data_IF_771445413724
#
_entry.id   IF_771445413724
#
_cell.length_a   1.000
_cell.length_b   1.000
_cell.length_c   1.000
_cell.angle_alpha   90.00
_cell.angle_beta   90.00
_cell.angle_gamma   90.00
#
_symmetry.space_group_name_H-M   'P 1'
#
loop_
_entity.id
_entity.type
_entity.pdbx_description
1 polymer ?
#
# COMPACT_ATOMS: atom_id res chain seq x y z
N UNK A 1 11.61 25.50 33.13
CA UNK A 1 12.13 25.96 31.94
C UNK A 1 11.26 27.43 32.54
N UNK A 2 11.76 28.46 31.83
CA UNK A 2 11.35 30.24 31.89
C UNK A 2 9.90 30.46 30.89
N UNK A 3 8.94 30.97 31.08
CA UNK A 3 7.97 31.23 29.88
C UNK A 3 8.47 31.89 28.53
N UNK A 4 9.62 32.52 28.33
CA UNK A 4 10.65 32.83 27.48
C UNK A 4 10.60 31.87 26.53
N UNK A 5 11.44 31.01 27.08
CA UNK A 5 11.76 30.02 26.89
C UNK A 5 10.62 29.05 25.76
N UNK A 6 9.81 28.41 26.52
CA UNK A 6 8.64 28.00 26.17
C UNK A 6 8.13 28.75 25.19
N UNK A 7 8.12 30.05 24.77
CA UNK A 7 7.29 30.50 23.60
C UNK A 7 8.41 30.86 22.30
N UNK A 8 9.54 30.89 22.89
CA UNK A 8 10.25 30.54 21.46
C UNK A 8 10.90 28.77 20.83
N UNK A 9 10.27 27.89 21.97
CA UNK A 9 10.28 26.65 21.38
C UNK A 9 8.81 26.44 20.44
N UNK A 10 7.94 27.33 21.05
CA UNK A 10 6.21 27.10 20.20
C UNK A 10 6.06 27.67 19.18
N UNK A 11 6.55 28.90 19.33
CA UNK A 11 7.09 29.94 17.65
C UNK A 11 7.67 29.33 17.16
N UNK A 12 8.84 28.54 17.26
CA UNK A 12 9.86 27.92 16.10
C UNK A 12 9.28 27.06 15.53
N UNK A 13 8.19 25.95 15.99
CA UNK A 13 7.62 24.66 15.48
C UNK A 13 6.65 25.60 14.91
N UNK A 14 5.70 26.30 15.13
CA UNK A 14 4.58 26.94 14.40
C UNK A 14 5.51 28.05 13.31
N UNK A 15 6.20 28.41 13.22
CA UNK A 15 7.17 29.11 12.44
C UNK A 15 7.30 27.88 10.94
N UNK A 16 7.70 26.50 11.21
CA UNK A 16 8.22 25.39 10.60
C UNK A 16 6.56 26.06 9.69
N UNK A 17 5.63 24.98 10.17
CA UNK A 17 4.71 24.58 9.79
C UNK A 17 3.75 25.93 9.03
N UNK A 18 3.92 27.52 9.37
CA UNK A 18 3.21 28.67 8.52
C UNK A 18 4.23 28.96 7.07
N UNK A 19 5.75 28.71 7.18
CA UNK A 19 6.75 28.75 6.00
C UNK A 19 6.05 27.47 5.29
N UNK A 20 5.64 26.19 5.60
CA UNK A 20 5.13 25.57 4.58
C UNK A 20 3.75 25.75 4.23
N UNK A 21 2.75 26.30 5.09
CA UNK A 21 1.37 26.48 4.59
C UNK A 21 1.35 27.71 3.23
N UNK A 22 2.62 28.42 4.04
CA UNK A 22 3.06 30.07 2.56
C UNK A 22 3.14 29.26 1.26
N UNK A 23 4.11 28.19 1.53
CA UNK A 23 5.32 27.85 0.42
C UNK A 23 3.49 27.11 -0.25
N UNK A 24 3.08 26.36 -0.13
CA UNK A 24 1.81 25.61 -0.41
C UNK A 24 0.67 26.55 -1.01
N UNK A 25 0.27 27.36 -0.42
CA UNK A 25 -0.65 28.29 -0.84
C UNK A 25 -0.06 29.12 -2.60
N UNK A 26 0.92 29.73 -2.11
CA UNK A 26 1.82 30.55 -3.05
C UNK A 26 2.00 29.51 -4.28
N UNK A 27 2.30 28.18 -4.88
CA UNK A 27 2.18 27.36 -5.46
C UNK A 27 1.40 26.35 -5.96
N UNK A 28 -0.07 27.03 -5.29
CA UNK A 28 -1.23 25.69 -5.53
C UNK A 28 -1.04 24.64 -5.17
N UNK A 29 -0.26 24.00 -4.27
CA UNK A 29 -0.35 22.63 -3.76
C UNK A 29 -1.37 22.32 -3.02
N UNK A 30 -0.98 21.03 -2.58
CA UNK A 30 -1.47 20.07 -1.59
C UNK A 30 -2.51 20.67 -0.58
N UNK A 31 -3.27 21.28 -0.80
CA UNK A 31 -4.72 22.05 -0.21
C UNK A 31 -5.14 21.06 1.21
N UNK A 32 -5.01 19.95 1.08
CA UNK A 32 -5.05 19.02 1.83
C UNK A 32 -3.70 19.12 3.34
N UNK A 33 -2.46 19.27 3.17
CA UNK A 33 -1.37 19.31 4.13
C UNK A 33 -1.85 21.08 4.57
N UNK A 34 -2.25 21.74 3.86
CA UNK A 34 -2.59 23.60 4.32
C UNK A 34 -4.08 23.08 5.74
N UNK A 35 -5.02 21.94 5.26
CA UNK A 35 -6.10 21.91 6.23
C UNK A 35 -5.29 21.72 7.44
N UNK A 36 -4.75 20.32 7.18
CA UNK A 36 -3.91 19.83 8.21
C UNK A 36 -2.73 20.49 9.09
N UNK A 37 -2.40 21.73 8.74
CA UNK A 37 -1.01 22.76 9.24
C UNK A 37 -2.35 23.87 9.80
N UNK A 38 -2.95 24.11 8.96
CA UNK A 38 -4.07 24.72 9.99
C UNK A 38 -4.57 24.33 10.98
N UNK A 39 -4.88 22.79 11.30
CA UNK A 39 -5.80 21.74 12.41
C UNK A 39 -4.36 21.78 13.65
N UNK A 40 -3.20 21.67 13.11
CA UNK A 40 -1.98 21.85 13.77
C UNK A 40 -1.62 22.89 14.91
N UNK A 41 -1.56 23.97 13.90
CA UNK A 41 -1.74 25.73 14.66
C UNK A 41 -2.96 25.93 15.22
N UNK A 42 -4.37 25.50 14.96
CA UNK A 42 -5.55 25.58 16.27
C UNK A 42 -5.68 25.06 17.36
N UNK A 43 -4.23 23.73 17.58
CA UNK A 43 -4.29 23.22 18.77
C UNK A 43 -2.85 23.52 19.56
N UNK A 44 -2.16 24.58 19.15
CA UNK A 44 -1.04 24.83 19.77
C UNK A 44 -0.83 24.67 21.60
N UNK A 45 -2.01 25.12 22.19
CA UNK A 45 -2.25 24.02 23.76
C UNK A 45 -1.84 23.12 23.74
N UNK A 46 -2.34 22.39 23.03
CA UNK A 46 -2.24 20.69 23.53
C UNK A 46 -1.20 20.75 23.09
N UNK A 47 -0.16 21.03 21.92
CA UNK A 47 1.19 20.89 21.65
C UNK A 47 2.01 21.38 22.24
N UNK A 48 2.08 22.19 23.03
CA UNK A 48 2.66 23.07 23.54
C UNK A 48 3.87 22.19 24.23
N UNK A 49 3.63 21.17 24.88
CA UNK A 49 4.72 20.34 25.72
C UNK A 49 5.84 19.64 24.48
N UNK A 50 4.77 18.99 23.73
CA UNK A 50 5.20 18.28 22.45
C UNK A 50 6.46 19.47 21.58
N UNK A 51 5.73 20.41 21.15
CA UNK A 51 6.70 21.40 20.51
C UNK A 51 7.94 21.53 21.61
N UNK A 52 7.64 21.98 22.85
CA UNK A 52 9.09 22.02 23.70
C UNK A 52 10.05 21.11 23.38
N UNK A 53 9.34 20.02 23.47
CA UNK A 53 10.33 18.35 23.23
C UNK A 53 11.02 18.68 22.01
N UNK A 54 10.41 18.76 20.90
CA UNK A 54 10.69 19.17 19.63
C UNK A 54 12.01 19.80 19.18
N UNK A 55 11.94 20.92 19.94
CA UNK A 55 12.89 21.88 19.97
C UNK A 55 13.86 21.81 20.43
N UNK A 56 13.50 20.85 21.74
CA UNK A 56 14.68 21.09 22.74
C UNK A 56 15.83 19.95 22.00
N UNK A 57 14.92 19.09 21.18
CA UNK A 57 15.67 18.04 20.78
C UNK A 57 16.05 18.16 18.98
N UNK A 58 15.69 19.33 18.35
CA UNK A 58 15.89 19.28 16.87
C UNK A 58 16.45 20.63 16.71
N UNK A 59 16.70 21.75 17.62
CA UNK A 59 16.31 22.85 17.45
C UNK A 59 18.02 22.99 17.19
N UNK A 60 18.79 22.23 17.40
CA UNK A 60 20.56 22.81 17.07
C UNK A 60 20.46 22.34 15.32
N UNK A 61 20.04 21.72 15.02
CA UNK A 61 19.94 21.24 13.74
C UNK A 61 18.94 22.11 12.49
N UNK A 62 19.95 23.33 11.35
CA UNK A 62 18.73 24.03 10.73
C UNK A 62 17.60 23.20 10.26
N UNK A 63 17.50 22.24 9.65
CA UNK A 63 16.89 21.24 8.81
C UNK A 63 15.62 20.27 9.63
N UNK A 64 16.71 20.04 11.17
CA UNK A 64 16.13 18.74 11.53
C UNK A 64 14.41 18.61 11.90
N UNK A 65 14.27 20.00 12.24
CA UNK A 65 13.15 20.22 12.74
C UNK A 65 11.85 20.61 11.46
N UNK A 66 12.45 21.39 10.48
CA UNK A 66 11.94 20.85 9.04
C UNK A 66 11.05 19.50 8.57
N UNK A 67 12.24 18.55 8.46
CA UNK A 67 12.39 17.42 8.02
C UNK A 67 11.13 16.45 9.20
N UNK A 68 11.67 16.98 10.50
CA UNK A 68 10.27 16.16 11.74
C UNK A 68 9.03 16.21 10.83
N UNK A 69 8.58 17.39 10.36
CA UNK A 69 7.67 18.02 10.61
C UNK A 69 6.66 17.70 8.73
N UNK A 70 7.68 17.43 7.67
CA UNK A 70 7.58 17.09 6.83
C UNK A 70 7.27 15.48 6.93
N UNK A 71 8.01 14.81 7.55
CA UNK A 71 7.93 13.48 7.78
C UNK A 71 6.64 12.99 8.24
N UNK A 72 6.13 13.97 9.32
CA UNK A 72 4.82 14.16 10.06
C UNK A 72 3.36 14.37 9.17
N UNK A 73 3.92 15.43 7.84
CA UNK A 73 2.60 15.72 7.08
C UNK A 73 2.45 14.12 6.16
N UNK A 74 3.58 13.84 5.65
CA UNK A 74 3.83 12.41 4.77
C UNK A 74 3.11 11.70 5.06
N UNK A 75 3.39 11.28 6.50
CA UNK A 75 2.94 10.19 7.29
C UNK A 75 0.96 10.26 7.64
N UNK A 76 0.68 11.29 7.64
CA UNK A 76 -0.66 11.84 7.91
C UNK A 76 -1.63 11.44 6.26
N UNK A 77 -1.21 12.10 5.74
CA UNK A 77 -1.47 12.57 4.31
C UNK A 77 -1.68 11.01 3.71
N UNK A 78 -1.00 10.31 3.76
CA UNK A 78 -0.47 8.81 3.71
C UNK A 78 -1.47 7.68 4.15
N UNK A 79 -1.81 8.36 5.52
CA UNK A 79 -2.85 7.92 6.08
C UNK A 79 -4.04 8.25 6.27
N UNK A 80 -4.90 7.63 4.65
CA UNK A 80 -6.10 7.57 4.38
C UNK A 80 -6.97 6.73 4.69
N UNK A 81 -7.78 6.72 6.32
CA UNK A 81 -8.64 5.24 6.75
C UNK A 81 -9.49 4.77 5.66
N UNK A 82 -9.50 5.60 4.94
CA UNK A 82 -10.97 4.91 3.34
C UNK A 82 -10.22 4.60 2.40
N UNK A 83 -8.79 5.10 1.90
CA UNK A 83 -8.01 4.55 1.08
C UNK A 83 -7.48 3.17 1.48
N UNK A 84 -7.35 3.31 2.57
CA UNK A 84 -6.54 1.66 3.63
C UNK A 84 -7.72 0.84 3.39
N UNK A 85 -9.12 1.27 3.82
CA UNK A 85 -9.90 0.49 3.68
C UNK A 85 -10.21 -0.22 2.15
N UNK A 86 -10.40 0.81 1.11
CA UNK A 86 -10.90 -0.04 -0.23
C UNK A 86 -9.83 -0.53 -0.54
N UNK A 87 -8.21 -0.13 -0.46
CA UNK A 87 -7.15 -0.80 -0.81
C UNK A 87 -7.02 -2.39 -0.06
N UNK A 88 -7.56 -2.61 0.76
CA UNK A 88 -8.02 -4.12 1.67
C UNK A 88 -9.02 -4.95 0.99
N UNK A 89 -9.99 -4.03 0.62
CA UNK A 89 -11.37 -4.60 0.05
C UNK A 89 -11.22 -5.30 -1.04
N UNK A 90 -10.12 -4.42 -2.28
CA UNK A 90 -9.39 -5.22 -3.62
C UNK A 90 -8.83 -6.14 -3.26
N UNK A 91 -8.03 -6.30 -2.41
CA UNK A 91 -6.94 -7.16 -2.22
C UNK A 91 -7.74 -8.02 -1.77
N UNK A 92 -8.48 -8.64 -0.84
CA UNK A 92 -9.60 -9.56 -0.56
C UNK A 92 -10.48 -9.91 -1.71
N UNK A 93 -11.20 -8.77 -2.74
CA UNK A 93 -11.38 -9.24 -4.29
C UNK A 93 -10.44 -9.79 -4.94
N UNK A 94 -9.81 -9.51 -5.03
CA UNK A 94 -8.49 -10.01 -5.88
C UNK A 94 -8.32 -11.37 -5.24
N UNK A 95 -7.96 -12.09 -4.40
CA UNK A 95 -7.84 -12.83 -3.26
C UNK A 95 -8.88 -14.20 -3.98
N UNK A 96 -9.98 -13.67 -3.16
CA UNK A 96 -11.50 -14.21 -3.41
C UNK A 96 -11.30 -14.72 -4.95
N UNK A 97 -11.28 -13.64 -6.21
CA UNK A 97 -10.99 -13.80 -7.21
C UNK A 97 -10.47 -15.06 -7.52
N UNK A 98 -8.79 -15.07 -7.29
CA UNK A 98 -8.12 -16.15 -7.51
C UNK A 98 -8.51 -17.22 -7.42
N UNK A 99 -9.16 -17.32 -6.08
CA UNK A 99 -9.77 -19.08 -5.72
C UNK A 99 -11.08 -19.60 -6.57
N UNK A 100 -12.08 -18.31 -6.88
CA UNK A 100 -12.44 -18.68 -7.82
C UNK A 100 -12.41 -19.19 -8.87
N UNK A 101 -11.47 -18.09 -9.38
CA UNK A 101 -10.65 -18.95 -10.94
C UNK A 101 -9.56 -20.25 -10.95
N UNK A 102 -9.57 -20.39 -9.89
CA UNK A 102 -9.03 -22.01 -10.06
C UNK A 102 -10.00 -22.90 -9.90
N UNK A 103 -10.68 -22.85 -8.94
CA UNK A 103 -11.81 -24.16 -8.97
C UNK A 103 -12.64 -23.92 -10.21
N UNK A 104 -13.15 -23.07 -10.85
CA UNK A 104 -13.80 -22.84 -12.27
C UNK A 104 -13.07 -23.64 -13.18
N UNK A 105 -11.69 -23.03 -12.95
CA UNK A 105 -10.49 -23.67 -14.37
C UNK A 105 -10.45 -25.43 -14.19
N UNK A 106 -10.45 -25.54 -12.91
CA UNK A 106 -10.46 -27.12 -12.47
C UNK A 106 -11.61 -28.12 -13.06
N UNK A 107 -12.89 -27.32 -12.48
CA UNK A 107 -14.33 -28.06 -12.87
C UNK A 107 -13.67 -28.21 -15.10
N UNK A 108 -14.05 -27.17 -15.25
CA UNK A 108 -13.80 -26.57 -17.08
C UNK A 108 -12.64 -27.87 -17.71
N UNK A 109 -11.53 -27.67 -16.95
CA UNK A 109 -10.93 -28.30 -17.46
C UNK A 109 -11.20 -29.90 -17.63
N UNK A 110 -11.52 -30.18 -16.18
CA UNK A 110 -12.19 -32.12 -16.07
C UNK A 110 -13.29 -32.14 -17.03
N UNK A 111 -14.55 -30.89 -17.00
CA UNK A 111 -15.52 -31.51 -17.93
C UNK A 111 -15.09 -31.27 -19.48
N UNK A 112 -13.56 -30.62 -20.24
CA UNK A 112 -13.38 -30.35 -21.78
C UNK A 112 -11.95 -31.60 -22.11
N UNK A 113 -11.53 -32.40 -20.43
CA UNK A 113 -11.01 -33.76 -21.15
C UNK A 113 -11.91 -34.94 -21.27
N UNK A 114 -13.12 -34.73 -20.31
CA UNK A 114 -14.48 -35.62 -20.35
C UNK A 114 -15.21 -35.63 -21.60
N UNK A 115 -15.08 -34.72 -22.28
CA UNK A 115 -15.58 -34.48 -23.68
C UNK A 115 -15.01 -34.78 -24.48
N UNK A 116 -13.82 -34.74 -24.62
CA UNK A 116 -12.49 -35.18 -25.30
C UNK A 116 -12.41 -36.87 -25.67
N UNK A 117 -12.45 -36.93 -23.85
CA UNK A 117 -12.54 -38.52 -23.94
C UNK A 117 -13.80 -39.48 -24.62
N UNK A 118 -14.78 -39.02 -24.69
CA UNK A 118 -16.43 -39.56 -25.09
C UNK A 118 -16.42 -39.25 -26.39
N UNK A 119 -15.72 -37.98 -26.84
CA UNK A 119 -15.76 -38.22 -29.01
C UNK A 119 -14.94 -39.05 -29.09
N UNK A 120 -13.48 -39.06 -28.40
CA UNK A 120 -12.77 -40.11 -28.98
C UNK A 120 -13.25 -41.80 -29.23
N UNK A 121 -14.18 -42.07 -27.87
CA UNK A 121 -14.35 -43.29 -27.84
C UNK A 121 -15.95 -43.60 -28.29
N UNK A 122 -16.99 -42.84 -28.62
CA UNK A 122 -18.03 -42.73 -29.22
C UNK A 122 -18.17 -42.43 -30.45
N UNK A 123 -19.16 -43.04 -31.16
CA UNK A 123 -19.55 -42.81 -32.55
C UNK A 123 -20.51 -41.31 -32.84
N UNK A 124 -20.09 -40.56 -32.12
CA UNK A 124 -21.09 -39.18 -31.72
C UNK A 124 -19.51 -37.96 -32.18
N UNK A 125 -19.67 -37.35 -33.22
CA UNK A 125 -18.43 -35.73 -33.26
C UNK A 125 -19.47 -34.58 -32.26
N UNK A 126 -18.90 -33.51 -32.02
CA UNK A 126 -19.23 -32.36 -31.70
C UNK A 126 -18.54 -31.53 -32.26
N UNK A 127 -19.03 -30.21 -32.77
CA UNK A 127 -18.24 -29.26 -33.56
C UNK A 127 -18.40 -28.16 -32.25
N UNK A 128 -16.87 -28.38 -32.08
CA UNK A 128 -16.09 -27.76 -31.30
C UNK A 128 -14.78 -27.53 -30.91
N UNK A 129 -13.93 -26.82 -30.90
CA UNK A 129 -12.72 -26.28 -31.13
C UNK A 129 -11.62 -27.53 -30.52
N UNK A 130 -10.97 -28.03 -31.41
CA UNK A 130 -9.86 -29.06 -30.87
C UNK A 130 -8.57 -28.52 -31.05
N UNK A 131 -7.96 -27.94 -32.12
CA UNK A 131 -6.94 -27.46 -31.46
C UNK A 131 -6.62 -25.95 -30.54
N UNK A 132 -5.59 -25.48 -30.15
CA UNK A 132 -5.65 -24.88 -29.02
C UNK A 132 -5.18 -22.91 -29.79
N UNK A 133 -4.77 -23.15 -30.93
CA UNK A 133 -4.77 -22.27 -31.58
C UNK A 133 -5.52 -21.39 -32.56
N UNK A 134 -6.94 -22.53 -32.79
CA UNK A 134 -8.04 -22.22 -33.42
C UNK A 134 -8.91 -21.08 -32.39
N UNK A 135 -8.65 -21.22 -31.11
CA UNK A 135 -9.15 -20.69 -29.49
C UNK A 135 -8.45 -19.01 -29.67
N UNK A 136 -7.43 -19.31 -30.11
CA UNK A 136 -6.75 -17.67 -29.90
C UNK A 136 -6.69 -17.42 -31.57
N UNK A 137 -7.24 -17.59 -32.51
CA UNK A 137 -7.44 -16.72 -33.31
C UNK A 137 -8.72 -16.45 -33.43
N UNK A 138 -9.64 -16.98 -32.75
CA UNK A 138 -11.02 -16.50 -32.97
C UNK A 138 -11.10 -15.84 -31.83
N UNK A 139 -10.43 -15.85 -30.44
CA UNK A 139 -10.61 -15.09 -29.59
C UNK A 139 -9.51 -13.56 -29.91
N UNK A 140 -9.22 -13.36 -30.89
CA UNK A 140 -8.33 -12.73 -31.58
C UNK A 140 -9.12 -11.90 -33.12
N UNK A 141 -9.99 -12.00 -33.18
CA UNK A 141 -10.61 -11.68 -34.20
C UNK A 141 -10.72 -10.00 -34.11
N UNK A 142 -11.16 -9.38 -33.15
CA UNK A 142 -11.18 -8.20 -32.59
C UNK A 142 -9.76 -7.12 -33.43
N UNK A 143 -8.52 -8.01 -33.26
CA UNK A 143 -7.64 -7.38 -32.47
C UNK A 143 -6.39 -7.51 -34.40
N UNK A 144 -6.79 -5.90 -34.66
CA UNK A 144 -5.80 -5.75 -35.71
C UNK A 144 -4.49 -5.73 -35.92
N UNK A 145 -3.53 -6.19 -34.82
CA UNK A 145 -2.35 -6.24 -34.14
C UNK A 145 -2.53 -7.57 -34.67
N UNK A 146 -3.12 -8.30 -34.04
CA UNK A 146 -2.63 -9.53 -34.32
C UNK A 146 -3.07 -10.45 -35.97
N UNK A 147 -3.97 -9.66 -36.58
CA UNK A 147 -4.21 -10.16 -38.15
C UNK A 147 -3.51 -9.45 -38.63
N UNK A 148 -2.60 -8.28 -38.67
CA UNK A 148 -1.75 -7.91 -39.71
C UNK A 148 -0.18 -8.52 -39.25
N UNK A 149 -0.13 -8.53 -38.07
CA UNK A 149 1.23 -8.86 -37.89
C UNK A 149 1.89 -10.16 -37.72
N UNK A 150 0.81 -11.34 -36.88
CA UNK A 150 1.01 -11.87 -35.74
C UNK A 150 0.53 -12.89 -36.83
N UNK A 151 -0.74 -13.30 -37.22
CA UNK A 151 -1.70 -14.49 -37.81
C UNK A 151 -0.61 -15.24 -38.82
N UNK A 152 -0.40 -14.33 -40.33
CA UNK A 152 0.32 -15.59 -40.84
C UNK A 152 1.45 -16.22 -40.37
N UNK A 153 2.25 -15.57 -39.43
CA UNK A 153 3.49 -16.42 -38.69
C UNK A 153 2.96 -17.40 -38.27
N UNK A 154 1.79 -17.38 -37.12
CA UNK A 154 1.45 -18.13 -35.96
C UNK A 154 0.87 -19.51 -37.19
N UNK A 155 -0.17 -18.87 -38.10
CA UNK A 155 -0.71 -20.32 -38.90
C UNK A 155 0.24 -21.43 -39.48
N UNK A 156 1.37 -20.42 -39.96
CA UNK A 156 2.58 -21.26 -40.84
C UNK A 156 3.24 -22.04 -39.36
N UNK A 157 3.72 -21.55 -38.46
CA UNK A 157 3.86 -22.57 -37.31
C UNK A 157 3.19 -23.79 -36.83
N UNK A 158 1.86 -23.19 -36.91
CA UNK A 158 0.68 -24.14 -36.35
C UNK A 158 0.08 -25.47 -37.19
N UNK A 159 0.54 -25.33 -38.70
CA UNK A 159 0.58 -26.04 -39.47
C UNK A 159 1.74 -26.88 -39.72
N UNK A 160 3.19 -26.47 -39.34
CA UNK A 160 4.21 -26.89 -39.00
C UNK A 160 4.61 -28.46 -38.53
N UNK A 161 3.57 -28.27 -37.28
CA UNK A 161 3.66 -29.08 -36.18
C UNK A 161 2.00 -30.47 -35.86
N UNK A 162 2.39 -31.25 -35.66
CA UNK A 162 1.09 -32.44 -35.68
C UNK A 162 0.89 -31.97 -33.95
N UNK A 163 -0.69 -32.25 -33.68
CA UNK A 163 -1.31 -32.10 -32.17
C UNK A 163 -0.21 -32.17 -30.94
N UNK A 164 0.60 -33.47 -31.39
CA UNK A 164 1.54 -34.06 -30.24
C UNK A 164 2.62 -32.71 -29.66
N UNK A 165 2.69 -32.00 -30.47
CA UNK A 165 3.55 -30.58 -29.78
C UNK A 165 2.93 -29.48 -29.20
N UNK A 166 1.06 -29.55 -29.15
CA UNK A 166 0.77 -28.46 -29.07
C UNK A 166 -0.12 -28.47 -27.26
N UNK A 167 -0.03 -28.07 -26.73
CA UNK A 167 -0.97 -28.25 -25.37
C UNK A 167 -2.86 -28.46 -25.89
N UNK A 168 -2.91 -29.52 -24.74
CA UNK A 168 -4.64 -29.84 -25.03
C UNK A 168 -5.25 -28.61 -24.58
N UNK A 169 -6.22 -28.16 -24.52
CA UNK A 169 -7.17 -26.81 -24.14
C UNK A 169 -7.64 -26.95 -23.01
N UNK A 170 -7.83 -28.53 -22.40
CA UNK A 170 -7.60 -28.87 -21.09
C UNK A 170 -6.28 -28.28 -19.89
N UNK A 171 -5.20 -28.81 -20.39
CA UNK A 171 -4.15 -28.86 -20.18
C UNK A 171 -3.93 -27.44 -20.11
N UNK A 172 -4.04 -26.66 -20.93
CA UNK A 172 -3.98 -24.92 -20.84
C UNK A 172 -5.06 -24.24 -19.74
N UNK A 173 -6.59 -24.95 -19.67
CA UNK A 173 -7.13 -24.34 -18.84
C UNK A 173 -7.04 -24.48 -17.19
N UNK A 174 -6.35 -25.94 -16.88
CA UNK A 174 -5.71 -26.37 -15.67
C UNK A 174 -4.99 -25.35 -15.02
N UNK A 175 -3.73 -25.31 -16.40
CA UNK A 175 -2.72 -24.09 -16.21
C UNK A 175 -3.31 -22.77 -15.16
N UNK A 176 -4.26 -21.94 -16.28
CA UNK A 176 -4.77 -20.65 -15.67
C UNK A 176 -5.21 -21.27 -14.26
N UNK A 177 -6.18 -21.95 -13.97
CA UNK A 177 -5.87 -22.62 -12.32
C UNK A 177 -4.76 -22.56 -11.29
N UNK A 178 -4.37 -23.29 -11.76
CA UNK A 178 -2.78 -23.52 -11.18
C UNK A 178 -1.82 -21.73 -10.78
N UNK A 179 -2.06 -21.13 -12.10
CA UNK A 179 -1.34 -19.73 -11.87
C UNK A 179 -2.54 -18.69 -11.24
N UNK A 180 -3.65 -19.09 -10.84
CA UNK A 180 -4.31 -18.35 -10.30
C UNK A 180 -4.55 -19.03 -8.92
N UNK A 181 -4.18 -20.33 -8.04
CA UNK A 181 -3.80 -20.69 -7.03
C UNK A 181 -2.22 -20.39 -6.33
N UNK A 182 -1.70 -20.02 -7.26
CA UNK A 182 -0.27 -19.87 -6.78
C UNK A 182 0.04 -18.13 -7.04
N UNK A 183 -0.78 -16.92 -6.87
CA UNK A 183 -1.09 -15.88 -7.56
C UNK A 183 -1.07 -15.22 -5.87
N UNK A 184 0.05 -14.51 -5.92
CA UNK A 184 0.16 -13.79 -4.46
C UNK A 184 0.12 -12.24 -4.62
N UNK A 185 -1.28 -11.99 -3.89
CA UNK A 185 -1.83 -10.61 -3.88
C UNK A 185 -0.58 -9.42 -3.06
N UNK A 186 0.43 -8.56 -3.69
CA UNK A 186 1.17 -8.29 -2.89
C UNK A 186 0.63 -6.39 -3.60
N UNK A 187 0.63 -5.17 -2.45
CA UNK A 187 0.69 -3.72 -3.13
C UNK A 187 2.52 -3.94 -4.01
N UNK A 188 1.64 -2.69 -4.49
CA UNK A 188 2.61 -1.45 -5.99
C UNK A 188 3.31 -0.79 -5.04
N UNK A 189 3.13 -0.17 -3.34
CA UNK A 189 4.11 0.37 -2.97
C UNK A 189 3.87 0.30 -1.12
N UNK A 190 5.39 0.38 -0.96
CA UNK A 190 5.31 -0.15 0.52
C UNK A 190 4.80 0.78 1.77
N UNK A 191 4.45 1.53 1.57
CA UNK A 191 3.09 2.15 2.07
C UNK A 191 1.75 1.45 1.86
N UNK A 192 1.30 0.78 0.76
CA UNK A 192 0.22 -0.07 1.18
C UNK A 192 0.77 -1.73 1.51
N UNK A 193 1.30 -2.13 1.63
CA UNK A 193 1.75 -3.41 2.18
C UNK A 193 2.22 -2.86 3.90
N UNK A 194 2.64 -1.46 4.53
CA UNK A 194 2.62 -2.07 5.43
C UNK A 194 1.19 -1.49 5.93
N UNK A 195 0.33 -0.55 5.02
CA UNK A 195 -1.19 -0.63 5.86
C UNK A 195 -1.83 -2.13 5.48
N UNK A 196 -1.77 -2.90 4.78
CA UNK A 196 -2.53 -3.84 4.29
C UNK A 196 -2.39 -4.85 5.01
N UNK A 197 -1.00 -5.34 5.80
CA UNK A 197 -0.69 -6.71 6.50
C UNK A 197 -1.37 -6.59 7.73
N UNK A 198 -1.95 -5.28 8.41
CA UNK A 198 -2.43 -5.80 9.57
C UNK A 198 -4.27 -5.73 9.96
N UNK A 199 -4.91 -6.62 10.76
CA UNK A 199 -5.96 -7.46 10.56
C UNK A 199 -6.74 -6.26 10.93
N UNK A 200 -7.17 -4.97 11.40
CA UNK A 200 -7.22 -3.77 11.30
C UNK A 200 -6.41 -2.85 11.15
N UNK A 201 -6.81 -1.33 10.52
CA UNK A 201 -6.08 -0.04 10.61
C UNK A 201 -6.28 0.70 11.92
N UNK A 202 -5.38 0.16 12.61
CA UNK A 202 -5.03 0.41 13.84
C UNK A 202 -4.48 1.82 14.21
N UNK A 203 -4.47 2.63 15.22
CA UNK A 203 -3.43 3.72 15.65
C UNK A 203 -1.89 3.20 15.50
N UNK A 204 -2.27 2.07 15.80
CA UNK A 204 -0.31 0.87 15.83
C UNK A 204 -0.07 1.17 14.96
N UNK A 205 -0.43 0.87 13.17
CA UNK A 205 0.12 0.52 12.55
C UNK A 205 0.64 2.70 11.95
N UNK A 206 -0.34 3.11 11.89
CA UNK A 206 0.09 4.27 11.89
C UNK A 206 1.18 5.00 12.82
N UNK A 207 1.41 4.47 14.11
CA UNK A 207 2.94 4.94 14.46
C UNK A 207 3.69 3.67 14.05
N UNK A 208 3.65 2.80 13.18
CA UNK A 208 4.63 2.01 12.53
C UNK A 208 5.02 2.73 11.47
N UNK A 209 4.20 3.26 10.78
CA UNK A 209 4.47 4.22 9.84
C UNK A 209 5.20 4.86 9.51
N UNK A 210 4.55 6.06 10.76
CA UNK A 210 5.78 6.90 10.80
C UNK A 210 7.11 7.01 11.67
N UNK A 211 7.10 5.59 12.45
CA UNK A 211 8.72 5.36 12.66
C UNK A 211 9.45 4.77 11.78
N UNK A 212 8.89 4.29 11.21
CA UNK A 212 9.47 3.78 10.02
C UNK A 212 9.95 5.28 8.68
N UNK A 213 8.92 5.53 8.38
CA UNK A 213 9.48 7.20 7.91
C UNK A 213 10.35 8.13 8.57
N UNK A 214 10.19 8.10 9.92
CA UNK A 214 11.72 9.07 10.96
C UNK A 214 12.49 8.33 10.90
N UNK A 215 12.98 6.67 10.40
CA UNK A 215 14.11 5.92 10.02
C UNK A 215 14.76 6.28 9.12
N UNK A 216 13.70 6.29 8.35
CA UNK A 216 13.89 6.79 6.55
C UNK A 216 15.19 7.90 7.21
N UNK A 217 14.69 8.95 7.83
CA UNK A 217 14.86 10.34 8.15
C UNK A 217 16.09 10.66 8.88
N UNK A 218 17.03 9.42 9.45
CA UNK A 218 18.00 9.98 10.07
C UNK A 218 18.97 9.58 9.50
N UNK A 219 19.85 10.50 9.94
CA UNK A 219 21.54 11.12 10.03
C UNK A 219 21.71 10.05 9.22
N UNK A 220 22.10 8.60 9.65
CA UNK A 220 22.72 7.13 8.95
C UNK A 220 22.00 7.06 7.39
N UNK A 221 20.92 7.42 7.46
CA UNK A 221 20.19 7.44 6.44
C UNK A 221 20.01 8.68 5.61
N UNK A 222 21.09 9.02 5.58
CA UNK A 222 21.53 10.41 4.65
C UNK A 222 19.99 11.30 4.99
N UNK A 223 18.91 11.50 6.13
CA UNK A 223 18.09 12.55 6.54
C UNK A 223 18.71 13.57 7.39
N UNK A 224 17.97 14.39 8.12
CA UNK A 224 18.36 14.91 9.20
C UNK A 224 17.76 15.45 10.52
N UNK A 225 17.45 14.22 10.91
CA UNK A 225 16.81 13.50 12.41
C UNK A 225 17.79 12.84 12.95
N UNK A 226 18.23 13.49 14.17
CA UNK A 226 19.64 12.29 14.77
C UNK A 226 19.06 11.20 14.85
N UNK A 227 20.07 10.35 15.26
CA UNK A 227 19.71 8.69 14.99
C UNK A 227 19.45 8.13 16.06
N UNK A 228 19.54 9.26 17.55
CA UNK A 228 18.60 9.02 18.91
C UNK A 228 17.72 9.72 19.18
N UNK A 229 17.02 10.33 18.45
CA UNK A 229 15.96 11.34 18.29
C UNK A 229 14.59 10.44 18.68
N UNK A 230 14.04 10.92 19.55
CA UNK A 230 13.01 9.78 19.96
C UNK A 230 11.72 10.70 20.78
N UNK A 231 10.61 10.59 20.65
CA UNK A 231 9.50 11.82 21.49
C UNK A 231 9.04 10.36 22.86
N UNK A 232 8.85 10.97 23.76
CA UNK A 232 8.19 10.69 24.92
C UNK A 232 6.65 9.93 24.31
N UNK A 233 6.76 9.20 25.05
CA UNK A 233 5.30 8.28 24.92
C UNK A 233 3.98 9.17 24.93
N UNK A 234 4.15 10.43 25.93
CA UNK A 234 3.36 11.57 25.86
C UNK A 234 2.86 12.77 25.42
N UNK A 235 3.95 12.74 24.28
CA UNK A 235 4.51 13.91 23.21
C UNK A 235 3.82 12.97 21.73
N UNK A 236 4.32 11.82 21.82
CA UNK A 236 4.20 11.06 20.59
C UNK A 236 2.12 10.84 20.66
N UNK A 237 2.00 10.61 21.89
CA UNK A 237 0.62 10.35 21.52
C UNK A 237 -0.20 11.97 21.40
N UNK A 238 -0.30 12.62 21.64
CA UNK A 238 -0.46 14.10 21.84
C UNK A 238 -0.50 14.48 20.57
N UNK A 239 0.94 14.22 19.80
CA UNK A 239 1.24 14.35 18.20
C UNK A 239 -0.01 13.80 17.31
N UNK A 240 0.09 12.59 17.40
CA UNK A 240 -1.01 12.12 17.10
C UNK A 240 -2.45 12.01 17.35
N UNK A 241 -2.71 12.57 18.20
CA UNK A 241 -4.32 12.61 18.23
C UNK A 241 -4.57 14.13 17.72
N UNK A 242 -3.38 15.01 17.74
CA UNK A 242 -3.71 16.54 16.94
C UNK A 242 -3.52 16.05 15.47
N UNK A 243 -2.34 15.30 15.10
CA UNK A 243 -2.37 15.23 13.52
C UNK A 243 -2.95 14.53 12.80
N UNK A 244 -3.78 13.32 13.40
CA UNK A 244 -4.95 13.22 12.73
C UNK A 244 -6.52 13.61 12.84
N UNK A 245 -6.14 14.78 13.95
CA UNK A 245 -7.43 15.35 14.19
C UNK A 245 -8.95 14.33 15.22
N UNK A 246 -8.13 13.63 15.83
CA UNK A 246 -9.03 12.00 16.44
C UNK A 246 -9.98 12.55 17.03
N UNK A 247 -11.59 12.52 16.98
CA UNK A 247 -12.48 12.68 18.06
C UNK A 247 -12.20 12.50 19.37
N UNK A 248 -12.44 12.97 20.60
CA UNK A 248 -12.75 12.89 22.27
C UNK A 248 -12.64 10.86 22.45
N UNK A 249 -13.36 10.18 21.71
CA UNK A 249 -13.69 8.83 21.81
C UNK A 249 -12.60 8.22 21.33
N UNK A 250 -11.63 8.13 20.16
CA UNK A 250 -10.55 7.65 19.56
C UNK A 250 -9.58 8.28 20.25
N UNK A 251 -9.20 9.27 20.89
CA UNK A 251 -8.04 9.64 21.90
C UNK A 251 -7.40 8.56 22.34
N UNK A 252 -5.97 8.26 21.79
CA UNK A 252 -4.87 7.66 22.68
C UNK A 252 -4.01 8.24 23.32
N UNK A 253 -3.71 7.61 24.43
CA UNK A 253 -2.89 8.04 25.48
C UNK A 253 -1.19 7.83 25.67
N UNK A 254 -0.47 8.18 26.49
CA UNK A 254 0.94 7.69 26.78
C UNK A 254 0.73 5.92 27.16
N UNK A 255 0.06 5.50 27.61
CA UNK A 255 0.14 3.57 28.44
C UNK A 255 -0.17 3.26 26.95
N UNK A 256 -1.32 3.86 25.75
CA UNK A 256 -1.37 2.95 24.10
C UNK A 256 0.32 3.31 23.86
N UNK A 257 0.40 4.14 23.44
CA UNK A 257 2.04 3.97 22.94
C UNK A 257 3.42 3.14 23.73
N UNK A 258 3.31 3.48 24.95
CA UNK A 258 4.07 2.67 25.49
C UNK A 258 3.68 0.72 25.22
N UNK A 259 2.55 0.64 25.35
CA UNK A 259 2.33 -0.98 24.91
C UNK A 259 2.38 -1.08 23.18
N UNK A 260 2.43 -0.20 22.69
CA UNK A 260 2.66 -0.58 21.10
C UNK A 260 4.14 -0.54 21.04
N UNK A 261 5.61 0.56 21.51
CA UNK A 261 6.78 0.18 21.62
C UNK A 261 7.28 -1.11 21.94
N UNK A 262 6.60 -1.39 23.50
CA UNK A 262 7.66 -2.85 23.91
C UNK A 262 6.62 -3.71 22.70
N UNK A 263 5.92 -3.87 22.51
CA UNK A 263 5.39 -5.47 21.43
C UNK A 263 6.45 -4.93 19.71
N UNK A 264 7.13 -3.73 19.51
CA UNK A 264 8.13 -3.79 18.36
C UNK A 264 9.20 -4.01 18.67
N UNK A 265 9.77 -3.72 20.32
CA UNK A 265 10.85 -4.24 20.93
C UNK A 265 10.92 -6.02 21.17
N UNK A 266 9.87 -6.48 21.54
CA UNK A 266 9.50 -7.89 21.75
C UNK A 266 10.03 -8.99 20.22
N UNK A 267 9.31 -8.13 19.21
CA UNK A 267 9.14 -8.35 17.55
C UNK A 267 10.77 -8.78 17.02
N UNK A 268 11.15 -7.16 17.28
CA UNK A 268 12.67 -7.19 16.75
C UNK A 268 13.86 -8.35 17.56
N UNK A 269 12.96 -9.08 18.64
CA UNK A 269 14.02 -10.00 19.69
C UNK A 269 14.01 -11.23 18.87
N UNK A 270 12.93 -11.67 17.96
CA UNK A 270 12.56 -12.81 17.25
C UNK A 270 12.83 -12.60 15.80
#
# INVERSE_FOLDING_TARGET
MNVKARAIAIEACENVLREDYQYNVEHEIWPSINRWIEGMLSRTAELADTYIELHDALAEEPRALKSFFDVLASAVYSWNPEKIKEAREDREELTELNVRIAKASELLSDLLARRTEVKEMSCFSSDTYYHIMDVVEDASEGNGLFRSHVKKRLDSLTYQYDLKYWPSISKVVAQIGVNAANAVTVADDSAGSAATEARRPGLSDFLKAFEAELDMNRVTNIGFIPDDFSLTDSSLATLVNCGLGLEVEDLIDASFVKRYRQRERDRSRL
#
